data_IF_582505205245
#
_entry.id   IF_582505205245
#
_cell.length_a   1.000
_cell.length_b   1.000
_cell.length_c   1.000
_cell.angle_alpha   90.00
_cell.angle_beta   90.00
_cell.angle_gamma   90.00
#
_symmetry.space_group_name_H-M   'P 1'
#
loop_
_entity.id
_entity.type
_entity.pdbx_description
1 polymer ?
#
# COMPACT_ATOMS: atom_id res chain seq x y z
N UNK A 1 -15.52 -14.04 4.89
CA UNK A 1 -16.69 -15.33 4.50
C UNK A 1 -15.94 -16.69 4.98
N UNK A 2 -16.44 -17.84 4.53
CA UNK A 2 -16.05 -19.27 5.16
C UNK A 2 -14.53 -19.91 5.03
N UNK A 3 -14.03 -18.48 3.64
CA UNK A 3 -12.41 -18.92 3.14
C UNK A 3 -11.59 -17.47 3.17
N UNK A 4 -10.68 -18.08 3.53
CA UNK A 4 -9.55 -17.23 3.98
C UNK A 4 -8.42 -17.21 2.38
N UNK A 5 -7.84 -16.38 2.21
CA UNK A 5 -6.77 -16.29 1.55
C UNK A 5 -5.67 -15.71 1.49
N UNK A 6 -4.66 -16.27 2.04
CA UNK A 6 -3.10 -15.71 2.45
C UNK A 6 -2.52 -15.49 1.31
N UNK A 7 -1.80 -14.04 0.50
CA UNK A 7 -0.54 -14.28 -0.18
C UNK A 7 0.01 -13.55 0.07
N UNK A 8 1.42 -13.26 -0.24
CA UNK A 8 2.68 -11.89 -0.43
C UNK A 8 2.10 -10.89 -0.71
N UNK A 9 2.29 -9.59 -0.08
CA UNK A 9 2.05 -8.64 -1.42
C UNK A 9 2.43 -8.09 -2.31
N UNK A 10 3.58 -8.67 -2.78
CA UNK A 10 4.06 -8.95 -3.86
C UNK A 10 2.86 -9.32 -4.95
N UNK A 11 2.51 -10.37 -4.69
CA UNK A 11 1.46 -11.00 -5.83
C UNK A 11 0.00 -10.59 -5.15
N UNK A 12 -0.07 -9.61 -4.48
CA UNK A 12 -2.14 -9.38 -4.58
C UNK A 12 -2.46 -9.10 -5.44
N UNK A 13 -1.71 -8.48 -6.79
CA UNK A 13 -2.36 -8.03 -8.10
C UNK A 13 -2.86 -9.29 -8.78
N UNK A 14 -1.97 -10.13 -8.87
CA UNK A 14 -1.97 -11.29 -9.54
C UNK A 14 -3.32 -11.94 -8.89
N UNK A 15 -3.26 -12.24 -7.61
CA UNK A 15 -4.48 -12.99 -6.96
C UNK A 15 -5.48 -12.09 -7.58
N UNK A 16 -5.88 -10.56 -7.44
CA UNK A 16 -6.76 -10.22 -7.64
C UNK A 16 -7.24 -9.99 -9.02
N UNK A 17 -6.63 -10.12 -9.99
CA UNK A 17 -6.47 -9.98 -11.31
C UNK A 17 -7.21 -11.73 -11.29
N UNK A 18 -6.70 -12.62 -10.79
CA UNK A 18 -7.49 -14.08 -11.21
C UNK A 18 -8.68 -14.13 -10.56
N UNK A 19 -8.91 -13.46 -9.52
CA UNK A 19 -10.01 -13.55 -8.88
C UNK A 19 -11.08 -12.79 -9.15
N UNK A 20 -10.89 -11.56 -10.40
CA UNK A 20 -11.56 -10.58 -11.46
C UNK A 20 -12.07 -11.61 -12.31
N UNK A 21 -10.73 -11.76 -12.87
CA UNK A 21 -11.23 -12.86 -13.93
C UNK A 21 -12.30 -14.26 -14.41
N UNK A 22 -12.15 -14.86 -12.88
CA UNK A 22 -13.09 -16.18 -12.46
C UNK A 22 -14.42 -15.71 -11.76
N UNK A 23 -14.68 -14.26 -11.59
CA UNK A 23 -15.58 -13.85 -11.13
C UNK A 23 -15.92 -14.24 -9.60
N UNK A 24 -15.02 -14.35 -9.30
CA UNK A 24 -15.25 -15.03 -7.44
C UNK A 24 -15.21 -13.49 -6.66
N UNK A 25 -16.11 -14.15 -5.99
CA UNK A 25 -16.26 -12.21 -4.93
C UNK A 25 -15.21 -12.15 -3.72
N UNK A 26 -14.58 -11.06 -3.79
CA UNK A 26 -13.36 -11.07 -2.55
C UNK A 26 -13.05 -9.88 -1.91
N UNK A 27 -12.58 -9.73 -0.97
CA UNK A 27 -12.52 -8.60 0.21
C UNK A 27 -11.25 -8.58 0.51
N UNK A 28 -10.05 -7.81 0.25
CA UNK A 28 -8.96 -7.30 0.40
C UNK A 28 -8.88 -6.86 2.12
N UNK A 29 -8.38 -7.70 2.63
CA UNK A 29 -8.25 -7.19 4.32
C UNK A 29 -6.78 -6.92 4.41
N UNK A 30 -6.41 -5.44 3.52
CA UNK A 30 -5.25 -4.60 3.99
C UNK A 30 -5.46 -3.59 3.65
N UNK A 31 -5.18 -2.52 4.45
CA UNK A 31 -5.53 -1.06 4.29
C UNK A 31 -4.38 -0.58 3.07
N UNK A 32 -5.01 -0.36 1.44
CA UNK A 32 -4.52 0.38 0.76
C UNK A 32 -3.66 2.18 1.02
N UNK A 33 -2.65 2.21 0.60
CA UNK A 33 -2.20 3.75 1.03
C UNK A 33 -3.27 4.72 0.16
N UNK A 34 -2.79 5.89 0.84
CA UNK A 34 -3.42 7.28 -0.38
C UNK A 34 -2.63 7.07 -1.81
N UNK A 35 -0.91 6.74 -1.45
CA UNK A 35 -0.34 6.61 -2.50
C UNK A 35 -0.80 5.73 -3.92
N UNK A 36 -1.85 4.32 -3.44
CA UNK A 36 -2.30 3.56 -4.88
C UNK A 36 -3.76 4.58 -5.02
N UNK A 37 -3.95 5.40 -5.17
CA UNK A 37 -5.08 6.04 -5.54
C UNK A 37 -4.66 7.35 -6.50
N UNK A 38 -5.37 7.66 -7.15
CA UNK A 38 -5.10 9.10 -7.95
C UNK A 38 -5.00 10.05 -7.23
N UNK A 39 -5.54 10.70 -6.30
CA UNK A 39 -5.15 11.98 -5.49
C UNK A 39 -3.99 11.87 -4.87
N UNK A 40 -3.50 10.55 -4.69
CA UNK A 40 -1.61 10.02 -4.02
C UNK A 40 -1.08 10.73 -5.45
N UNK A 41 -0.85 10.30 -6.59
CA UNK A 41 -0.50 10.40 -7.47
C UNK A 41 -0.22 12.01 -7.96
N UNK A 42 -1.63 12.36 -8.03
CA UNK A 42 -1.56 14.23 -8.13
C UNK A 42 -0.88 15.05 -8.05
N UNK A 43 -0.02 15.45 -6.37
CA UNK A 43 1.38 15.93 -6.34
C UNK A 43 2.58 16.16 -7.17
N UNK A 44 2.87 14.83 -7.54
CA UNK A 44 3.93 14.60 -8.11
C UNK A 44 3.77 14.64 -9.92
N UNK A 45 2.67 14.03 -10.28
CA UNK A 45 2.01 14.81 -11.80
C UNK A 45 1.85 16.29 -12.24
N UNK A 46 1.07 16.76 -10.88
CA UNK A 46 1.14 18.26 -10.82
C UNK A 46 2.71 19.28 -11.19
N UNK A 47 3.59 18.61 -9.83
CA UNK A 47 4.77 19.18 -10.60
C UNK A 47 5.69 19.05 -11.03
N UNK A 48 5.72 17.16 -11.91
CA UNK A 48 6.02 17.31 -13.10
C UNK A 48 5.89 18.26 -14.08
N UNK A 49 4.62 18.61 -14.38
CA UNK A 49 3.98 19.42 -15.60
C UNK A 49 4.65 20.81 -15.33
N UNK A 50 4.72 21.25 -13.77
CA UNK A 50 4.84 22.62 -13.63
C UNK A 50 6.17 22.44 -13.87
N UNK A 51 7.19 22.27 -13.68
CA UNK A 51 8.59 22.04 -13.90
C UNK A 51 9.32 21.83 -15.20
N UNK A 52 8.39 20.90 -15.80
CA UNK A 52 8.43 21.09 -17.54
C UNK A 52 8.04 22.31 -18.36
N UNK A 53 7.41 23.31 -17.54
CA UNK A 53 7.19 24.34 -18.15
C UNK A 53 5.76 24.31 -18.81
N UNK A 54 4.69 23.76 -18.33
CA UNK A 54 4.04 23.28 -18.67
C UNK A 54 4.00 22.27 -20.41
N UNK A 55 4.56 21.58 -20.76
CA UNK A 55 4.79 20.77 -21.72
C UNK A 55 3.14 20.02 -22.01
N UNK A 56 3.64 20.60 -23.49
CA UNK A 56 1.99 20.09 -24.04
C UNK A 56 1.07 19.05 -23.82
N UNK A 57 1.75 17.50 -23.74
CA UNK A 57 1.61 16.50 -23.95
C UNK A 57 1.00 16.15 -22.09
N UNK A 58 2.14 16.40 -21.12
CA UNK A 58 1.96 16.21 -19.85
C UNK A 58 0.47 16.64 -19.22
N UNK A 59 0.31 18.64 -19.67
CA UNK A 59 -0.39 19.41 -19.03
C UNK A 59 -1.97 18.89 -19.93
N UNK A 60 -1.75 18.34 -20.49
CA UNK A 60 -3.02 18.06 -21.60
C UNK A 60 -3.74 16.79 -20.53
N UNK A 61 -3.07 15.45 -20.83
CA UNK A 61 -3.53 14.60 -19.72
C UNK A 61 -3.73 14.98 -18.06
N UNK A 62 -2.66 16.02 -17.57
CA UNK A 62 -2.97 16.05 -16.07
C UNK A 62 -4.06 16.89 -15.94
N UNK A 63 -4.76 17.63 -17.46
CA UNK A 63 -5.85 18.27 -16.46
C UNK A 63 -7.27 17.35 -17.43
N UNK A 64 -6.84 16.28 -18.91
CA UNK A 64 -7.77 15.44 -18.68
C UNK A 64 -8.18 14.25 -17.71
N UNK A 65 -7.09 14.13 -16.32
CA UNK A 65 -7.30 13.11 -15.78
C UNK A 65 -8.39 13.28 -14.65
N UNK A 66 -8.96 12.40 -14.41
CA UNK A 66 -10.32 12.18 -13.43
C UNK A 66 -10.69 13.54 -12.06
N UNK A 67 -9.25 13.64 -11.74
CA UNK A 67 -9.71 14.68 -10.72
C UNK A 67 -9.90 16.20 -10.78
N UNK A 68 -9.21 16.13 -12.20
CA UNK A 68 -9.21 17.95 -12.86
C UNK A 68 -9.83 17.81 -13.81
N UNK A 69 -10.62 17.12 -14.72
CA UNK A 69 -11.02 17.00 -15.80
C UNK A 69 -12.53 17.98 -15.75
N UNK A 70 -12.27 18.87 -16.65
CA UNK A 70 -13.34 19.58 -17.10
C UNK A 70 -13.97 19.61 -18.08
N UNK A 71 -15.46 19.65 -18.36
CA UNK A 71 -16.21 19.25 -19.65
C UNK A 71 -15.94 19.86 -20.95
N UNK A 72 -15.04 21.31 -20.60
CA UNK A 72 -14.76 22.20 -21.79
C UNK A 72 -13.46 22.15 -22.47
N UNK A 73 -12.54 20.91 -21.94
CA UNK A 73 -11.47 20.80 -22.70
C UNK A 73 -11.33 19.30 -23.61
N UNK A 74 -11.07 19.53 -25.04
CA UNK A 74 -10.92 18.54 -25.62
C UNK A 74 -9.86 18.09 -25.77
N UNK A 75 -9.66 16.90 -25.48
CA UNK A 75 -7.78 16.52 -25.60
C UNK A 75 -7.39 16.34 -27.13
N UNK A 76 -8.30 16.08 -27.90
CA UNK A 76 -7.46 15.86 -29.59
C UNK A 76 -7.35 17.57 -29.69
N UNK A 77 -8.25 18.49 -29.64
CA UNK A 77 -8.03 19.97 -30.15
C UNK A 77 -6.77 20.64 -29.35
N UNK A 78 -6.58 19.99 -27.90
CA UNK A 78 -5.38 20.44 -26.86
C UNK A 78 -4.01 19.51 -27.81
N UNK A 79 -3.95 18.63 -28.07
CA UNK A 79 -2.83 18.22 -28.58
C UNK A 79 -2.61 18.53 -30.23
N UNK A 80 -3.34 19.04 -30.94
CA UNK A 80 -3.11 19.75 -32.17
C UNK A 80 -2.86 20.99 -32.11
N UNK A 81 -3.69 22.20 -31.21
CA UNK A 81 -3.61 23.40 -30.82
C UNK A 81 -1.66 23.59 -30.40
N UNK A 82 -1.10 22.92 -29.95
CA UNK A 82 0.49 23.19 -29.30
C UNK A 82 0.65 24.12 -28.10
N UNK A 83 -0.33 24.07 -27.29
CA UNK A 83 -0.31 24.80 -26.25
C UNK A 83 1.20 24.52 -25.08
N UNK A 84 2.07 25.72 -25.19
CA UNK A 84 3.52 25.48 -24.30
C UNK A 84 3.41 26.69 -23.56
N UNK A 85 3.94 25.78 -22.02
CA UNK A 85 4.16 27.38 -21.22
C UNK A 85 3.32 27.71 -20.71
N UNK A 86 2.72 28.46 -19.46
CA UNK A 86 1.86 29.51 -18.53
C UNK A 86 1.01 30.07 -19.54
N UNK A 87 1.35 30.92 -20.45
CA UNK A 87 1.23 31.84 -21.26
C UNK A 87 -0.11 31.55 -22.20
N UNK A 88 0.84 30.26 -22.96
CA UNK A 88 0.08 29.74 -24.14
C UNK A 88 -1.25 28.96 -23.86
N UNK A 89 -1.44 27.96 -22.60
CA UNK A 89 -2.13 27.11 -21.95
C UNK A 89 -3.17 28.55 -21.42
N UNK A 90 -2.74 29.62 -20.94
CA UNK A 90 -3.73 30.24 -20.08
C UNK A 90 -4.83 31.35 -21.32
N UNK A 91 -3.83 31.20 -22.51
CA UNK A 91 -4.79 31.95 -23.70
C UNK A 91 -5.78 30.57 -24.68
N UNK A 92 -5.34 29.77 -24.22
CA UNK A 92 -6.11 28.42 -25.15
C UNK A 92 -7.16 27.71 -24.03
N UNK A 93 -7.03 27.39 -22.75
CA UNK A 93 -8.10 27.48 -21.79
C UNK A 93 -9.16 28.35 -21.94
N UNK A 94 -10.29 27.76 -21.32
CA UNK A 94 -11.34 28.84 -21.36
C UNK A 94 -12.13 27.82 -20.35
N UNK A 95 -13.29 28.60 -19.48
CA UNK A 95 -14.32 28.36 -18.20
C UNK A 95 -13.79 27.88 -17.39
N UNK A 96 -14.20 26.53 -16.77
CA UNK A 96 -13.78 25.66 -15.87
C UNK A 96 -12.70 25.11 -16.00
N UNK A 97 -11.73 24.76 -16.90
CA UNK A 97 -10.68 24.27 -17.31
C UNK A 97 -9.35 25.37 -16.81
N UNK A 98 -9.53 26.81 -17.77
CA UNK A 98 -9.22 27.78 -17.24
C UNK A 98 -8.54 28.04 -16.07
N UNK A 99 -9.80 27.95 -14.73
CA UNK A 99 -9.74 28.25 -13.54
C UNK A 99 -8.71 26.80 -13.17
N UNK A 100 -9.01 25.82 -13.25
CA UNK A 100 -8.51 24.82 -12.47
C UNK A 100 -6.89 24.85 -12.92
N UNK A 101 -6.57 25.40 -14.63
CA UNK A 101 -5.09 25.32 -14.30
C UNK A 101 -4.33 26.36 -13.78
N UNK A 102 -5.32 27.36 -13.31
CA UNK A 102 -4.65 28.94 -13.03
C UNK A 102 -4.25 28.70 -11.13
N UNK A 103 -5.32 27.90 -10.83
CA UNK A 103 -5.23 27.05 -9.25
C UNK A 103 -3.75 25.87 -9.39
N UNK A 104 -3.60 25.11 -10.56
CA UNK A 104 -2.63 24.47 -10.37
C UNK A 104 -1.50 25.43 -10.73
N UNK A 105 -0.78 26.61 -11.30
CA UNK A 105 -0.19 27.02 -11.69
C UNK A 105 0.19 27.87 -10.10
N UNK A 106 -0.94 28.19 -9.41
CA UNK A 106 -1.03 28.95 -8.11
C UNK A 106 -0.13 28.24 -6.84
N UNK A 107 -0.59 26.89 -6.72
CA UNK A 107 -0.33 25.62 -5.81
C UNK A 107 1.31 25.33 -6.06
N UNK A 108 1.59 25.32 -7.75
CA UNK A 108 2.93 25.29 -7.73
C UNK A 108 3.68 26.56 -7.58
N UNK A 109 3.41 27.42 -7.61
CA UNK A 109 4.35 28.82 -7.00
C UNK A 109 4.09 28.64 -5.75
N UNK A 110 3.59 28.30 -4.77
CA UNK A 110 3.45 27.99 -3.91
C UNK A 110 4.51 27.25 -2.96
N UNK A 111 4.44 25.74 -3.98
CA UNK A 111 5.77 24.81 -3.20
C UNK A 111 7.22 25.72 -4.04
N UNK A 112 7.05 26.27 -4.86
CA UNK A 112 8.36 26.70 -5.58
C UNK A 112 8.84 27.84 -4.39
N UNK A 113 8.09 28.57 -3.57
CA UNK A 113 8.47 29.53 -2.29
C UNK A 113 8.84 28.73 -1.26
N UNK A 114 8.07 27.33 -0.95
CA UNK A 114 8.61 26.95 0.23
C UNK A 114 7.40 27.65 1.45
N UNK A 115 7.69 26.07 1.96
CA UNK A 115 7.09 26.77 3.69
C UNK A 115 7.37 26.03 4.96
N UNK A 116 6.87 25.61 6.07
CA UNK A 116 6.57 24.55 6.72
C UNK A 116 6.14 23.75 6.61
N UNK A 117 6.46 22.26 7.24
CA UNK A 117 6.12 21.01 6.54
C UNK A 117 4.08 20.97 6.64
N UNK A 118 3.41 22.09 7.59
CA UNK A 118 2.20 22.37 8.65
C UNK A 118 1.91 22.86 7.07
N UNK A 119 2.49 24.25 6.73
CA UNK A 119 2.35 25.07 5.74
C UNK A 119 1.85 24.39 3.98
N UNK A 120 3.04 23.57 4.06
CA UNK A 120 2.94 22.59 3.20
C UNK A 120 1.90 21.82 2.85
N UNK A 121 1.63 21.13 3.75
CA UNK A 121 0.08 20.20 4.06
C UNK A 121 -1.20 21.01 3.60
N UNK A 122 -1.05 22.41 4.36
CA UNK A 122 -2.25 23.24 4.00
C UNK A 122 -2.67 23.54 2.87
N UNK A 123 -1.29 24.38 1.94
CA UNK A 123 -1.28 25.01 0.69
C UNK A 123 -1.53 23.44 -0.04
N UNK A 124 -1.46 22.47 0.34
CA UNK A 124 -2.27 20.91 -0.48
C UNK A 124 -3.17 20.61 0.11
N UNK A 125 -3.70 20.94 1.01
CA UNK A 125 -5.31 20.38 1.54
C UNK A 125 -6.33 21.73 0.70
N UNK A 126 -5.69 23.29 0.98
CA UNK A 126 -6.73 24.29 0.64
C UNK A 126 -6.79 24.01 -0.64
N UNK A 127 -5.73 23.09 -1.44
CA UNK A 127 -6.07 23.16 -3.59
C UNK A 127 -6.50 21.98 -3.62
N UNK A 128 -6.93 20.96 -2.86
CA UNK A 128 -7.48 19.82 -2.78
C UNK A 128 -9.21 19.77 -2.42
N UNK A 129 -9.44 20.34 -1.23
CA UNK A 129 -10.69 21.16 -1.26
C UNK A 129 -11.12 22.18 -2.52
N UNK A 130 -10.71 22.47 -2.52
CA UNK A 130 -11.03 24.09 -3.66
C UNK A 130 -11.55 23.50 -5.23
N UNK A 131 -10.43 22.31 -6.05
CA UNK A 131 -10.92 21.43 -7.12
C UNK A 131 -12.51 20.61 -6.37
N UNK A 132 -12.55 20.19 -5.74
CA UNK A 132 -14.02 19.44 -4.74
C UNK A 132 -14.05 18.24 -5.70
N UNK A 133 -12.43 17.32 -5.69
CA UNK A 133 -12.60 16.33 -6.62
C UNK A 133 -13.59 15.17 -6.70
N UNK A 134 -14.31 14.90 -4.97
CA UNK A 134 -15.72 14.18 -5.24
C UNK A 134 -17.00 14.79 -5.79
N UNK A 135 -17.31 16.12 -6.41
CA UNK A 135 -18.16 16.48 -6.78
C UNK A 135 -18.19 16.39 -8.68
N UNK A 136 -16.72 16.61 -8.55
CA UNK A 136 -16.16 16.13 -10.32
C UNK A 136 -16.64 14.81 -10.49
N UNK A 137 -16.24 13.98 -9.71
CA UNK A 137 -16.12 12.30 -10.23
C UNK A 137 -17.78 11.78 -9.44
N UNK A 138 -18.33 12.60 -8.72
CA UNK A 138 -19.83 11.87 -8.67
C UNK A 138 -20.56 12.28 -9.79
N UNK A 139 -20.55 13.42 -10.64
CA UNK A 139 -21.03 13.51 -11.69
C UNK A 139 -20.76 12.80 -12.48
N UNK A 140 -19.83 11.51 -12.66
CA UNK A 140 -19.90 10.33 -13.89
C UNK A 140 -20.05 9.42 -13.36
N UNK A 141 -20.43 8.97 -12.09
CA UNK A 141 -20.75 7.80 -11.50
C UNK A 141 -22.58 6.84 -11.95
N UNK A 142 -22.96 7.88 -12.47
CA UNK A 142 -24.71 7.42 -13.12
C UNK A 142 -24.96 6.39 -13.26
N UNK A 143 -23.70 5.98 -14.36
CA UNK A 143 -23.54 4.33 -14.80
C UNK A 143 -22.63 3.27 -14.27
N UNK A 144 -21.65 3.75 -13.69
CA UNK A 144 -20.29 2.53 -13.42
C UNK A 144 -20.73 2.23 -12.02
N UNK A 145 -21.06 1.25 -11.10
CA UNK A 145 -21.03 0.74 -10.09
C UNK A 145 -19.33 0.62 -9.72
N UNK A 146 -18.53 0.28 -10.79
CA UNK A 146 -17.27 0.18 -10.32
C UNK A 146 -16.33 1.65 -10.10
N UNK A 147 -16.99 2.72 -10.16
CA UNK A 147 -16.55 3.81 -10.03
C UNK A 147 -16.88 4.45 -8.69
N UNK A 148 -17.84 3.45 -8.15
CA UNK A 148 -18.32 4.02 -6.77
C UNK A 148 -16.69 4.20 -5.58
N UNK A 149 -16.38 2.38 -5.73
CA UNK A 149 -14.75 2.49 -4.86
C UNK A 149 -13.85 3.52 -5.25
N UNK A 150 -13.84 3.84 -6.33
CA UNK A 150 -12.95 5.10 -6.70
C UNK A 150 -13.19 6.15 -6.15
N UNK A 151 -14.12 6.42 -6.01
CA UNK A 151 -14.76 7.74 -5.30
C UNK A 151 -14.98 7.41 -3.76
N UNK A 152 -14.87 6.52 -2.59
CA UNK A 152 -14.89 5.82 -1.74
C UNK A 152 -13.26 6.52 -1.20
N UNK A 153 -12.43 5.81 -2.36
CA UNK A 153 -10.79 6.10 -2.08
C UNK A 153 -10.64 7.65 -1.90
N UNK A 154 -10.71 8.22 -2.68
CA UNK A 154 -11.13 9.21 -3.15
C UNK A 154 -11.44 10.19 -2.01
N UNK A 155 -12.61 9.86 -1.63
CA UNK A 155 -13.04 10.70 -0.01
C UNK A 155 -12.54 10.40 1.14
N UNK A 156 -12.18 9.28 1.34
CA UNK A 156 -11.05 8.57 2.19
C UNK A 156 -9.61 8.97 2.51
N UNK A 157 -9.23 9.40 1.41
CA UNK A 157 -8.09 10.30 1.31
C UNK A 157 -7.98 12.02 1.42
N UNK A 158 -9.38 12.33 0.95
CA UNK A 158 -9.25 13.84 1.21
C UNK A 158 -9.25 13.47 2.69
N UNK A 159 -10.13 12.66 3.61
CA UNK A 159 -10.27 13.32 4.91
C UNK A 159 -9.21 12.60 5.27
N UNK A 160 -8.33 11.55 5.23
CA UNK A 160 -7.04 11.35 5.77
C UNK A 160 -6.15 12.65 5.82
N UNK A 161 -6.10 13.63 4.88
CA UNK A 161 -5.18 14.80 4.42
C UNK A 161 -5.83 15.38 5.28
N UNK A 162 -7.27 16.03 5.31
CA UNK A 162 -7.64 16.70 6.58
C UNK A 162 -6.94 16.27 8.27
N UNK A 163 -7.41 15.10 8.43
CA UNK A 163 -6.78 14.82 9.57
C UNK A 163 -5.38 14.83 9.71
N UNK A 164 -4.40 14.77 8.58
CA UNK A 164 -3.10 14.66 9.07
C UNK A 164 -2.83 16.64 9.02
N UNK A 165 -3.32 17.43 8.77
CA UNK A 165 -3.16 18.61 8.81
C UNK A 165 -3.66 19.17 10.10
N UNK A 166 -4.96 18.39 10.67
CA UNK A 166 -5.06 18.91 11.69
C UNK A 166 -4.04 18.18 13.24
N UNK A 167 -3.63 16.72 13.01
CA UNK A 167 -2.73 16.45 13.55
C UNK A 167 -1.54 17.25 13.77
N UNK A 168 -0.93 17.80 12.61
CA UNK A 168 0.47 18.42 12.22
C UNK A 168 -0.41 19.79 12.88
N UNK A 169 -1.24 20.48 12.87
CA UNK A 169 -1.21 21.74 14.07
C UNK A 169 -1.38 21.24 15.67
N UNK A 170 -1.87 20.58 16.20
CA UNK A 170 -2.06 20.17 17.62
C UNK A 170 -0.39 19.89 17.70
N UNK A 171 0.76 19.14 17.38
CA UNK A 171 1.72 18.45 17.75
C UNK A 171 2.86 19.89 17.03
N UNK A 172 2.39 20.43 16.25
CA UNK A 172 3.60 21.67 15.90
C UNK A 172 4.78 22.19 16.60
N UNK A 173 3.86 22.20 17.82
CA UNK A 173 4.45 23.07 19.41
C UNK A 173 5.80 21.73 19.81
N UNK A 174 5.23 20.69 19.54
CA UNK A 174 5.95 19.28 20.25
C UNK A 174 7.05 18.62 19.34
N UNK A 175 6.89 18.70 18.21
CA UNK A 175 7.75 18.41 16.97
C UNK A 175 9.35 18.93 17.18
N UNK A 176 8.98 20.03 17.49
CA UNK A 176 10.85 21.03 18.09
C UNK A 176 11.30 21.25 17.05
N UNK A 177 12.33 21.45 16.53
CA UNK A 177 13.40 21.76 14.91
C UNK A 177 13.10 21.31 14.14
N UNK A 178 12.26 20.39 14.22
CA UNK A 178 11.62 19.71 12.64
C UNK A 178 10.45 20.24 12.34
N UNK A 179 9.63 20.88 13.22
CA UNK A 179 8.30 21.35 12.54
C UNK A 179 8.79 23.03 12.06
N UNK A 180 10.03 23.61 11.91
CA UNK A 180 10.63 24.81 11.68
C UNK A 180 11.68 24.42 9.99
N UNK A 181 11.63 23.00 10.10
CA UNK A 181 12.21 22.81 8.78
C UNK A 181 11.83 23.32 7.19
N UNK A 182 12.48 24.04 6.19
CA UNK A 182 11.53 24.59 5.37
C UNK A 182 12.27 23.83 4.40
N UNK A 183 10.78 23.54 3.51
CA UNK A 183 10.87 22.65 2.59
C UNK A 183 10.27 23.59 1.11
N UNK A 184 11.14 23.48 -0.16
CA UNK A 184 10.93 24.19 -1.07
C UNK A 184 10.90 23.27 -2.67
N UNK A 185 10.29 23.76 -3.39
CA UNK A 185 10.44 23.29 -4.89
C UNK A 185 9.94 21.17 -4.22
N UNK A 186 11.10 20.78 -5.17
CA UNK A 186 10.73 19.30 -4.63
C UNK A 186 10.72 18.60 -3.47
N UNK A 187 11.39 19.34 -2.69
CA UNK A 187 11.13 18.68 -1.54
C UNK A 187 10.05 18.69 -0.33
N UNK A 188 9.09 20.05 -1.25
CA UNK A 188 7.63 20.33 -0.67
C UNK A 188 6.61 18.99 -1.25
N UNK A 189 6.81 18.67 -2.31
CA UNK A 189 6.69 17.75 -3.28
C UNK A 189 6.93 16.19 -2.41
N UNK A 190 7.82 16.18 -2.39
CA UNK A 190 8.55 14.56 -2.30
C UNK A 190 8.31 14.69 -0.03
N UNK A 191 8.00 15.76 0.70
CA UNK A 191 7.10 15.35 1.73
C UNK A 191 5.75 14.97 1.76
N UNK A 192 4.81 15.58 0.73
CA UNK A 192 3.06 15.35 0.08
C UNK A 192 3.57 13.73 -0.01
N UNK A 193 4.43 13.78 -0.93
CA UNK A 193 4.34 12.27 -1.29
C UNK A 193 4.68 11.19 -0.46
N UNK A 194 6.08 11.42 0.34
CA UNK A 194 5.91 10.81 1.65
C UNK A 194 5.07 11.01 2.69
N UNK A 195 3.99 11.13 2.83
CA UNK A 195 2.74 11.19 3.16
C UNK A 195 1.83 10.25 2.58
N UNK A 196 1.19 10.58 1.58
CA UNK A 196 0.66 9.64 0.63
C UNK A 196 1.28 8.04 0.79
N UNK A 197 2.42 7.75 1.02
CA UNK A 197 2.93 6.39 0.84
C UNK A 197 2.70 5.93 2.39
N UNK A 198 2.47 6.81 3.45
CA UNK A 198 2.41 5.83 4.51
C UNK A 198 1.25 6.01 5.22
N UNK A 199 0.30 6.77 4.81
CA UNK A 199 -1.15 7.29 5.26
C UNK A 199 -2.23 6.32 4.75
N UNK A 200 -2.60 5.41 5.42
CA UNK A 200 -3.59 4.27 4.79
C UNK A 200 -4.74 4.59 5.34
N UNK A 201 -5.21 3.88 3.89
CA UNK A 201 -7.24 3.97 3.85
C UNK A 201 -7.78 3.15 5.08
N UNK A 202 -9.09 3.45 4.97
CA UNK A 202 -10.20 2.32 6.07
C UNK A 202 -9.91 1.36 5.06
N UNK A 203 -9.88 -0.15 6.04
CA UNK A 203 -10.38 -1.29 5.47
C UNK A 203 -11.93 -1.54 5.21
N UNK A 204 -11.89 -2.01 3.80
CA UNK A 204 -12.93 -2.83 3.09
C UNK A 204 -13.73 -3.28 3.99
N UNK A 205 -15.22 -2.90 4.43
CA UNK A 205 -16.11 -3.61 5.13
C UNK A 205 -16.61 -5.18 4.09
N UNK A 206 -16.13 -6.42 5.25
CA UNK A 206 -16.23 -7.19 4.24
C UNK A 206 -17.63 -7.82 3.77
N UNK A 207 -17.62 -7.67 1.91
CA UNK A 207 -19.47 -8.36 2.19
C UNK A 207 -19.39 -9.73 2.29
N UNK A 208 -20.49 -9.88 1.97
CA UNK A 208 -21.26 -11.35 3.03
C UNK A 208 -20.94 -12.43 1.55
N UNK A 209 -20.59 -13.69 1.62
CA UNK A 209 -20.47 -14.55 0.97
C UNK A 209 -19.01 -14.30 -0.23
N UNK A 210 -17.84 -13.68 0.31
CA UNK A 210 -16.69 -13.29 -0.47
C UNK A 210 -15.49 -14.34 0.39
N UNK A 211 -14.67 -14.32 -0.68
CA UNK A 211 -13.27 -15.09 -0.39
C UNK A 211 -12.79 -13.22 0.48
N UNK A 212 -12.22 -14.23 1.57
CA UNK A 212 -11.14 -12.85 2.61
C UNK A 212 -10.17 -13.26 1.81
N UNK A 213 -9.15 -12.19 1.18
CA UNK A 213 -7.76 -11.78 1.09
C UNK A 213 -7.18 -11.19 1.83
N UNK A 214 -6.09 -11.88 2.93
CA UNK A 214 -4.99 -11.11 3.35
C UNK A 214 -3.60 -10.93 2.95
N UNK A 215 -3.03 -10.04 2.04
CA UNK A 215 -2.10 -9.16 1.47
C UNK A 215 -0.95 -9.69 2.86
N UNK A 216 0.14 -10.31 3.00
CA UNK A 216 0.42 -10.37 4.68
C UNK A 216 -0.10 -11.35 5.59
N UNK A 217 0.50 -11.02 6.70
CA UNK A 217 -0.31 -12.25 7.98
C UNK A 217 -1.32 -11.76 8.36
N UNK A 218 -2.13 -12.22 8.94
CA UNK A 218 -3.48 -11.71 8.90
C UNK A 218 -3.75 -11.52 10.61
N UNK A 219 -4.64 -10.74 11.07
CA UNK A 219 -4.97 -10.31 12.14
C UNK A 219 -4.78 -12.07 13.11
N UNK A 220 -4.17 -12.00 14.29
CA UNK A 220 -4.21 -12.92 15.86
C UNK A 220 -5.63 -13.73 15.47
N UNK A 221 -6.31 -13.10 15.55
CA UNK A 221 -7.32 -14.09 16.11
C UNK A 221 -8.39 -14.80 14.79
N UNK A 222 -7.52 -14.61 13.70
CA UNK A 222 -8.27 -15.02 12.55
C UNK A 222 -8.75 -16.20 12.43
N UNK A 223 -9.81 -16.63 11.95
CA UNK A 223 -10.24 -18.10 11.38
C UNK A 223 -11.27 -17.88 10.74
N UNK A 224 -11.37 -18.93 9.83
CA UNK A 224 -11.86 -19.63 8.64
C UNK A 224 -12.33 -20.95 8.63
N UNK A 225 -12.97 -21.26 8.03
CA UNK A 225 -13.71 -22.53 7.47
C UNK A 225 -12.67 -23.23 6.98
N UNK A 226 -12.30 -22.93 5.80
CA UNK A 226 -11.04 -23.07 4.96
C UNK A 226 -9.90 -21.84 5.21
N UNK A 227 -8.94 -22.72 4.99
CA UNK A 227 -7.92 -21.59 4.65
C UNK A 227 -6.88 -21.89 3.58
N UNK A 228 -6.00 -20.95 2.80
CA UNK A 228 -5.69 -20.80 1.23
C UNK A 228 -4.39 -20.56 1.63
N UNK A 229 -3.04 -21.36 1.75
CA UNK A 229 -2.31 -20.30 2.34
C UNK A 229 -1.13 -20.36 0.95
N UNK A 230 -0.90 -19.09 -0.05
CA UNK A 230 -0.23 -19.31 -1.33
C UNK A 230 1.69 -18.91 -0.75
N UNK A 231 2.66 -19.32 -1.59
CA UNK A 231 3.75 -18.85 -1.67
C UNK A 231 4.51 -19.73 -0.30
N UNK A 232 4.55 -20.56 -0.05
CA UNK A 232 4.98 -22.06 0.93
C UNK A 232 5.68 -22.44 0.40
N UNK A 233 6.93 -21.80 0.08
CA UNK A 233 8.10 -22.27 -0.94
C UNK A 233 9.40 -21.96 0.64
N UNK A 234 10.28 -22.37 -0.04
CA UNK A 234 11.67 -22.20 0.69
C UNK A 234 11.86 -20.79 1.36
N UNK A 235 11.70 -19.79 0.03
CA UNK A 235 12.64 -18.98 0.61
C UNK A 235 11.77 -17.54 0.72
N UNK A 236 10.06 -18.47 1.48
CA UNK A 236 9.11 -17.45 2.32
C UNK A 236 9.25 -18.35 3.10
N UNK A 237 9.45 -19.12 3.41
CA UNK A 237 8.94 -19.70 4.76
C UNK A 237 10.16 -20.91 5.22
N UNK A 238 11.24 -20.28 6.32
CA UNK A 238 11.10 -19.60 7.03
C UNK A 238 11.71 -17.96 6.30
N UNK A 239 11.85 -18.17 4.67
CA UNK A 239 12.51 -17.06 4.14
C UNK A 239 14.37 -16.97 4.54
N UNK A 240 14.70 -15.70 3.87
CA UNK A 240 16.24 -15.80 4.33
C UNK A 240 16.24 -14.71 5.71
N UNK A 241 16.80 -15.87 6.59
CA UNK A 241 17.40 -15.10 7.96
C UNK A 241 18.71 -14.69 7.57
N UNK A 242 18.58 -13.24 8.12
CA UNK A 242 19.80 -12.09 8.14
C UNK A 242 20.20 -11.98 9.28
N UNK A 243 21.56 -11.93 9.85
CA UNK A 243 22.42 -11.23 10.75
C UNK A 243 21.65 -9.48 10.72
N UNK A 244 21.66 -9.39 12.15
CA UNK A 244 21.62 -7.21 12.29
C UNK A 244 23.42 -6.99 11.81
N UNK A 245 23.24 -6.03 10.37
CA UNK A 245 24.48 -5.34 10.39
C UNK A 245 24.87 -4.99 11.25
N UNK A 246 24.21 -4.16 12.11
CA UNK A 246 24.55 -3.70 13.81
C UNK A 246 25.57 -4.79 14.87
N UNK A 247 24.49 -5.97 14.47
CA UNK A 247 24.86 -6.94 16.06
C UNK A 247 24.77 -8.35 15.79
N UNK A 248 25.94 -9.21 15.09
CA UNK A 248 26.21 -10.52 14.65
C UNK A 248 25.59 -11.47 15.48
N UNK A 249 25.42 -12.63 15.40
CA UNK A 249 24.48 -13.48 16.24
C UNK A 249 25.46 -14.01 17.33
N UNK A 250 26.67 -14.20 17.20
CA UNK A 250 27.96 -14.39 18.52
C UNK A 250 27.89 -13.53 19.35
N UNK A 251 27.59 -12.07 18.83
CA UNK A 251 27.42 -10.95 19.96
C UNK A 251 26.47 -10.84 20.72
N UNK A 252 24.88 -11.47 20.27
CA UNK A 252 23.96 -11.51 20.64
C UNK A 252 23.92 -12.71 21.78
N UNK A 253 24.14 -13.51 21.57
CA UNK A 253 24.67 -15.04 22.46
C UNK A 253 25.68 -14.44 23.44
N UNK A 254 26.72 -13.63 23.20
CA UNK A 254 27.63 -13.14 24.09
C UNK A 254 26.75 -12.35 25.47
N UNK A 255 26.06 -11.43 24.76
CA UNK A 255 25.27 -10.29 25.53
C UNK A 255 24.57 -11.25 26.39
N UNK A 256 23.21 -12.08 25.62
CA UNK A 256 22.71 -12.58 26.44
C UNK A 256 23.37 -13.56 27.76
N UNK A 257 23.96 -14.35 27.47
CA UNK A 257 24.86 -15.34 28.36
C UNK A 257 25.28 -14.03 29.54
N UNK A 258 26.24 -13.02 29.70
CA UNK A 258 26.51 -12.48 30.21
C UNK A 258 25.33 -11.60 31.24
N UNK A 259 24.05 -11.21 30.42
CA UNK A 259 23.02 -10.96 31.31
C UNK A 259 22.04 -11.83 32.03
N UNK A 260 22.94 -13.09 32.07
CA UNK A 260 21.99 -14.00 32.99
C UNK A 260 22.86 -13.97 34.26
N UNK A 261 24.12 -13.56 34.54
CA UNK A 261 24.98 -13.81 35.69
C UNK A 261 25.26 -13.83 36.41
N UNK A 262 24.62 -11.99 37.03
CA UNK A 262 24.36 -11.53 37.90
C UNK A 262 23.54 -11.03 39.07
N UNK A 263 22.90 -12.45 39.84
CA UNK A 263 21.76 -11.99 40.56
C UNK A 263 20.47 -12.13 40.52
N UNK A 264 20.02 -12.94 39.10
CA UNK A 264 18.59 -13.29 39.16
C UNK A 264 17.58 -12.74 38.53
N UNK A 265 17.70 -11.55 38.46
CA UNK A 265 16.88 -9.99 37.84
C UNK A 265 17.41 -10.15 36.50
N UNK A 266 16.38 -10.68 35.57
CA UNK A 266 16.06 -10.76 34.21
C UNK A 266 17.22 -9.41 33.64
N UNK A 267 18.43 -9.44 33.02
CA UNK A 267 18.89 -7.66 32.56
C UNK A 267 18.29 -8.16 30.56
N UNK A 268 17.91 -7.44 30.07
CA UNK A 268 17.68 -7.42 28.68
C UNK A 268 18.07 -8.79 27.69
N UNK A 269 17.10 -9.44 26.95
CA UNK A 269 17.56 -10.28 26.15
C UNK A 269 17.02 -9.96 24.53
N UNK A 270 18.06 -10.71 23.36
CA UNK A 270 18.59 -9.98 22.70
C UNK A 270 18.13 -11.70 21.57
N UNK A 271 17.11 -10.68 20.64
CA UNK A 271 16.60 -12.59 20.11
C UNK A 271 17.89 -13.02 18.88
N UNK A 272 18.33 -14.22 18.77
CA UNK A 272 19.54 -14.85 18.47
C UNK A 272 18.30 -15.64 16.69
N UNK A 273 18.93 -16.13 16.27
CA UNK A 273 18.48 -16.36 14.70
C UNK A 273 17.83 -17.46 14.60
N UNK A 274 17.94 -18.15 15.65
CA UNK A 274 17.44 -19.85 16.18
C UNK A 274 16.02 -19.19 16.39
N UNK A 275 16.15 -18.73 17.63
CA UNK A 275 14.86 -18.21 18.65
C UNK A 275 13.92 -17.28 17.00
N UNK A 276 14.71 -16.39 16.12
CA UNK A 276 13.56 -16.30 15.06
C UNK A 276 13.24 -17.34 14.28
N UNK A 277 13.86 -18.22 14.25
CA UNK A 277 13.31 -19.37 13.21
C UNK A 277 12.31 -20.10 13.94
N UNK A 278 12.48 -20.35 15.55
CA UNK A 278 11.61 -20.84 15.89
C UNK A 278 10.19 -20.22 15.78
N UNK A 279 10.50 -18.62 16.42
CA UNK A 279 9.08 -17.85 15.95
C UNK A 279 8.29 -18.09 14.99
N UNK A 280 8.96 -18.07 13.98
CA UNK A 280 8.22 -18.01 12.08
C UNK A 280 7.84 -19.33 12.34
N UNK A 281 8.61 -20.27 12.89
CA UNK A 281 7.80 -21.71 12.34
C UNK A 281 6.61 -21.99 14.03
N UNK A 282 6.53 -21.62 14.66
CA UNK A 282 5.04 -21.07 15.57
C UNK A 282 4.27 -20.01 15.16
N UNK A 283 4.49 -19.25 14.47
CA UNK A 283 3.49 -18.81 13.49
C UNK A 283 3.54 -19.24 12.41
N UNK A 284 4.09 -19.78 11.65
CA UNK A 284 3.43 -20.53 10.49
C UNK A 284 2.70 -21.67 11.10
N UNK A 285 2.50 -22.82 12.11
CA UNK A 285 1.93 -23.05 12.55
C UNK A 285 -0.01 -22.90 12.71
N UNK A 286 0.27 -21.86 13.66
CA UNK A 286 -0.86 -20.72 13.93
C UNK A 286 -1.46 -20.44 12.38
N UNK A 287 -1.13 -19.95 11.60
CA UNK A 287 -1.43 -19.78 10.29
C UNK A 287 -1.95 -21.11 9.72
N UNK A 288 -1.30 -22.55 9.40
CA UNK A 288 -2.25 -23.19 9.20
C UNK A 288 -3.65 -23.45 10.13
N UNK A 289 -3.13 -23.48 11.61
CA UNK A 289 -4.35 -23.26 12.55
C UNK A 289 -5.65 -22.53 12.32
N UNK A 290 -5.10 -21.59 11.74
CA UNK A 290 -6.13 -20.66 11.05
C UNK A 290 -7.66 -21.08 10.49
N UNK A 291 -7.48 -22.57 10.27
CA UNK A 291 -8.77 -23.07 9.07
C UNK A 291 -9.20 -24.20 10.41
N UNK A 292 -10.91 -23.98 10.19
CA UNK A 292 -11.99 -24.89 11.38
C UNK A 292 -11.83 -26.33 10.85
N UNK A 293 -11.91 -26.32 9.25
CA UNK A 293 -12.09 -27.75 8.87
C UNK A 293 -11.13 -28.22 7.67
N UNK A 294 -10.04 -27.44 7.04
CA UNK A 294 -9.29 -27.66 6.19
C UNK A 294 -8.58 -26.38 5.70
N UNK A 295 -6.87 -26.72 5.51
CA UNK A 295 -5.80 -26.05 5.07
C UNK A 295 -5.58 -26.26 3.37
N UNK A 296 -5.51 -25.30 3.01
CA UNK A 296 -4.72 -25.83 1.12
C UNK A 296 -3.35 -25.01 1.12
N UNK A 297 -2.02 -25.79 1.00
CA UNK A 297 -1.19 -25.18 1.16
C UNK A 297 -0.61 -24.75 -0.15
N UNK A 298 -0.07 -23.90 -0.68
CA UNK A 298 0.59 -23.33 -2.36
C UNK A 298 1.40 -23.55 -2.35
N UNK A 299 2.49 -23.98 -3.67
CA UNK A 299 3.39 -23.01 -3.80
C UNK A 299 4.16 -23.28 -5.64
N UNK A 300 4.93 -22.34 -5.58
CA UNK A 300 5.50 -22.73 -6.80
C UNK A 300 6.87 -23.48 -6.93
N UNK A 301 6.41 -23.96 -8.24
CA UNK A 301 7.53 -25.02 -8.51
C UNK A 301 8.78 -24.38 -9.23
N UNK A 302 8.64 -23.01 -9.66
CA UNK A 302 9.45 -22.45 -10.50
C UNK A 302 9.63 -20.90 -10.09
N UNK A 303 10.59 -20.49 -10.12
CA UNK A 303 10.85 -18.95 -9.44
C UNK A 303 10.67 -17.95 -11.29
N UNK A 304 10.76 -16.59 -10.98
CA UNK A 304 10.14 -15.98 -11.97
C UNK A 304 11.63 -16.53 -13.05
N UNK A 305 12.53 -16.77 -12.96
CA UNK A 305 13.74 -17.19 -13.77
C UNK A 305 13.55 -18.62 -14.70
N UNK A 306 12.58 -19.45 -13.74
CA UNK A 306 11.84 -20.58 -14.31
C UNK A 306 13.12 -21.32 -13.59
N UNK A 307 13.82 -21.04 -12.28
CA UNK A 307 14.75 -22.01 -11.44
C UNK A 307 13.80 -22.69 -10.25
N UNK A 308 14.35 -23.77 -10.35
CA UNK A 308 13.15 -25.09 -9.11
C UNK A 308 13.23 -24.24 -7.97
N UNK A 309 12.11 -24.33 -7.14
CA UNK A 309 11.74 -23.63 -6.29
C UNK A 309 11.57 -24.67 -5.22
N UNK A 310 12.29 -24.90 -3.89
CA UNK A 310 12.18 -26.09 -2.92
C UNK A 310 10.75 -26.02 -2.43
N UNK A 311 10.05 -26.67 -1.58
CA UNK A 311 8.86 -26.30 -0.49
C UNK A 311 9.51 -26.06 0.75
N UNK A 312 9.03 -25.56 1.70
CA UNK A 312 9.15 -24.70 3.05
C UNK A 312 9.60 -25.97 3.97
N UNK A 313 10.89 -25.36 4.34
CA UNK A 313 10.88 -26.35 5.35
C UNK A 313 10.44 -26.87 6.65
N UNK A 314 9.02 -25.73 7.12
CA UNK A 314 7.69 -26.21 7.86
C UNK A 314 6.87 -27.19 7.55
N UNK A 315 6.94 -27.92 6.68
CA UNK A 315 5.94 -28.22 6.10
C UNK A 315 6.05 -29.83 6.85
N UNK A 316 7.04 -30.51 6.07
CA UNK A 316 7.26 -32.06 6.84
C UNK A 316 7.12 -32.29 8.10
N UNK A 317 7.81 -30.84 9.04
CA UNK A 317 7.67 -31.46 10.61
C UNK A 317 6.02 -31.55 11.35
N UNK A 318 4.89 -30.90 10.30
CA UNK A 318 3.30 -30.91 10.64
C UNK A 318 2.94 -32.36 11.04
N UNK A 319 3.52 -33.13 10.05
CA UNK A 319 3.19 -34.73 9.63
C UNK A 319 4.18 -35.35 10.49
N UNK A 320 5.09 -35.39 11.18
CA UNK A 320 5.97 -36.29 11.84
C UNK A 320 5.65 -36.16 13.35
N UNK A 321 4.28 -34.95 13.84
CA UNK A 321 4.23 -35.04 15.48
C UNK A 321 3.41 -36.40 15.73
N UNK A 322 3.80 -37.22 16.91
CA UNK A 322 3.29 -38.00 17.57
C UNK A 322 2.02 -37.45 18.63
N UNK A 323 1.61 -36.47 18.49
CA UNK A 323 0.78 -36.08 19.24
C UNK A 323 -0.64 -36.32 18.84
N UNK A 324 -1.30 -37.47 19.52
CA UNK A 324 -2.79 -38.34 18.81
C UNK A 324 -3.95 -37.53 19.32
N UNK A 325 -4.12 -36.25 19.70
CA UNK A 325 -4.98 -35.43 19.69
C UNK A 325 -5.40 -34.38 18.80
N UNK A 326 -4.17 -33.83 18.09
CA UNK A 326 -3.99 -33.28 17.22
C UNK A 326 -3.18 -32.83 15.93
N UNK A 327 -3.90 -33.92 14.84
CA UNK A 327 -2.58 -34.33 13.84
C UNK A 327 -3.00 -34.02 12.56
N UNK A 328 -2.43 -32.97 12.33
CA UNK A 328 -3.10 -32.82 10.61
C UNK A 328 -2.39 -34.01 10.00
N UNK A 329 -3.31 -34.51 8.85
CA UNK A 329 -3.34 -35.52 8.00
C UNK A 329 -3.10 -34.66 6.39
N UNK A 330 -2.36 -35.27 5.52
CA UNK A 330 -2.25 -34.76 4.21
C UNK A 330 -3.43 -35.46 3.46
N UNK A 331 -4.71 -34.82 3.28
CA UNK A 331 -5.71 -35.15 2.63
C UNK A 331 -5.53 -35.22 1.20
N UNK A 332 -4.33 -34.84 -0.05
CA UNK A 332 -4.02 -34.83 -0.70
C UNK A 332 -2.70 -34.12 -1.61
N UNK A 333 -2.56 -34.32 -2.34
CA UNK A 333 -1.24 -33.17 -3.75
C UNK A 333 -1.71 -33.46 -4.89
N UNK A 334 -1.79 -32.24 -5.47
CA UNK A 334 -1.85 -32.22 -7.28
C UNK A 334 -0.39 -31.09 -7.45
N UNK A 335 -0.23 -31.38 -8.79
CA UNK A 335 1.10 -31.09 -9.14
C UNK A 335 0.44 -30.32 -10.35
N UNK A 336 0.49 -28.99 -10.93
CA UNK A 336 0.13 -28.43 -12.11
C UNK A 336 1.69 -28.08 -12.88
N UNK A 337 1.51 -28.68 -14.36
CA UNK A 337 3.14 -28.92 -14.94
C UNK A 337 1.92 -27.92 -16.25
N UNK A 338 2.15 -26.76 -16.79
CA UNK A 338 1.66 -26.40 -17.42
C UNK A 338 2.62 -26.28 -18.77
N UNK A 339 1.66 -27.10 -19.64
CA UNK A 339 1.67 -27.98 -21.03
C UNK A 339 2.63 -26.49 -22.16
#
# INVERSE_FOLDING_TARGET
GDIGLMVTPAHLPLAEDSLRRYRIPYNVQVRGTVAGTVLGELPGAVWKAFTSGWEREKTTFLLAGPLLRSPDLDVSAALSAFPEGSRAWGKYLKGRALETFRKLEEVCRNFASGGTPLQIMKMWHGFIVEIAPEDRIGSFIDDIPELDEVLKDISSSVKELGMKVEMLEDIDRDIGPASKVFLKGQDAVDYICGWTRNATLPIRLPQSSSLTVYAGLPPVLTFHRYWIMTDVDYNTWPGRLRESPLLGNESKARFNRAAQSENGAERGHIQELHEEREQKEALFRRLIATSLEGTVVMRSLTDRNGRPLGASQFLDPLFRVQDKERRWERAGSIEYRPS
#
